data_IF_983459934313
#
_entry.id   IF_983459934313
#
_cell.length_a   1.000
_cell.length_b   1.000
_cell.length_c   1.000
_cell.angle_alpha   90.00
_cell.angle_beta   90.00
_cell.angle_gamma   90.00
#
_symmetry.space_group_name_H-M   'P 1'
#
loop_
_entity.id
_entity.type
_entity.pdbx_description
1 polymer ?
#
# COMPACT_ATOMS: atom_id res chain seq x y z
N UNK A 1 3.63 -16.70 -19.64
CA UNK A 1 3.17 -16.03 -18.76
C UNK A 1 2.06 -17.10 -18.41
N UNK A 2 1.70 -17.50 -17.37
CA UNK A 2 0.18 -18.49 -17.06
C UNK A 2 -0.37 -17.70 -16.24
N UNK A 3 -1.61 -17.93 -16.31
CA UNK A 3 -2.71 -17.57 -15.95
C UNK A 3 -3.67 -18.61 -15.26
N UNK A 4 -4.28 -18.09 -14.01
CA UNK A 4 -5.41 -19.12 -13.36
C UNK A 4 -6.76 -17.96 -13.41
N UNK A 5 -7.67 -19.27 -13.23
CA UNK A 5 -9.08 -18.47 -13.29
C UNK A 5 -8.75 -17.58 -12.48
N UNK A 6 -10.12 -16.34 -12.61
CA UNK A 6 -10.33 -15.19 -12.11
C UNK A 6 -10.94 -15.28 -10.50
N UNK A 7 -11.69 -16.64 -10.15
CA UNK A 7 -12.05 -17.22 -9.47
C UNK A 7 -11.33 -17.54 -8.37
N UNK A 8 -10.28 -18.80 -9.02
CA UNK A 8 -8.87 -19.29 -7.72
C UNK A 8 -7.90 -17.94 -7.76
N UNK A 9 -7.80 -17.09 -8.33
CA UNK A 9 -6.83 -15.58 -8.18
C UNK A 9 -7.55 -14.82 -7.40
N UNK A 10 -8.76 -14.62 -6.68
CA UNK A 10 -9.32 -14.36 -6.01
C UNK A 10 -9.58 -15.42 -4.83
N UNK A 11 -9.71 -16.26 -5.00
CA UNK A 11 -9.78 -17.33 -3.61
C UNK A 11 -8.02 -17.09 -3.00
N UNK A 12 -7.23 -17.17 -3.43
CA UNK A 12 -5.48 -17.10 -2.94
C UNK A 12 -5.63 -16.19 -2.89
N UNK A 13 -5.74 -15.06 -3.11
CA UNK A 13 -5.88 -13.68 -2.55
C UNK A 13 -6.36 -13.58 -0.83
N UNK A 14 -7.31 -14.13 -0.87
CA UNK A 14 -8.21 -13.94 0.13
C UNK A 14 -7.83 -14.79 1.74
N UNK A 15 -7.41 -15.81 1.24
CA UNK A 15 -6.61 -17.26 1.90
C UNK A 15 -5.75 -16.17 2.42
N UNK A 16 -4.84 -15.60 1.58
CA UNK A 16 -3.24 -15.07 1.76
C UNK A 16 -3.64 -14.01 3.59
N UNK A 17 -4.70 -13.11 3.23
CA UNK A 17 -5.23 -12.04 3.68
C UNK A 17 -5.50 -12.97 5.37
N UNK A 18 -6.52 -13.77 5.16
CA UNK A 18 -7.31 -14.65 6.27
C UNK A 18 -6.07 -14.60 7.69
N UNK A 19 -6.93 -14.18 8.68
CA UNK A 19 -6.23 -14.58 9.72
C UNK A 19 -5.63 -13.12 10.15
N UNK A 20 -5.25 -12.06 9.23
CA UNK A 20 -5.13 -10.76 9.62
C UNK A 20 -6.25 -9.97 10.57
N UNK A 21 -5.69 -9.32 11.30
CA UNK A 21 -6.16 -8.42 11.99
C UNK A 21 -7.36 -7.62 11.52
N UNK A 22 -8.60 -7.49 11.73
CA UNK A 22 -9.34 -6.80 11.47
C UNK A 22 -10.12 -7.39 9.55
N UNK A 23 -9.48 -7.90 9.21
CA UNK A 23 -10.02 -8.66 7.87
C UNK A 23 -11.54 -8.96 7.87
N UNK A 24 -11.46 -8.45 6.72
CA UNK A 24 -12.91 -8.63 5.83
C UNK A 24 -13.29 -8.96 4.48
N UNK A 25 -14.21 -9.52 4.19
CA UNK A 25 -14.25 -9.66 2.40
C UNK A 25 -15.61 -9.61 2.01
N UNK A 26 -15.80 -8.48 1.21
CA UNK A 26 -16.74 -8.27 0.58
C UNK A 26 -17.20 -8.81 -1.35
N UNK A 27 -17.62 -9.71 -1.66
CA UNK A 27 -17.36 -9.60 -3.44
C UNK A 27 -18.12 -9.01 -3.77
N UNK A 28 -17.75 -8.54 -5.32
CA UNK A 28 -17.72 -7.52 -6.46
C UNK A 28 -16.74 -7.56 -7.27
N UNK A 29 -17.00 -6.51 -8.35
CA UNK A 29 -15.78 -6.36 -9.40
C UNK A 29 -15.49 -5.03 -9.18
N UNK A 30 -14.99 -3.84 -8.89
CA UNK A 30 -13.65 -4.29 -7.78
C UNK A 30 -14.13 -4.76 -6.43
N UNK A 31 -13.64 -5.33 -6.13
CA UNK A 31 -14.31 -6.33 -4.79
C UNK A 31 -13.67 -5.01 -3.41
N UNK A 32 -14.77 -5.61 -2.20
CA UNK A 32 -14.03 -4.61 -0.82
C UNK A 32 -13.55 -5.16 0.23
N UNK A 33 -12.78 -4.75 0.69
CA UNK A 33 -11.68 -5.60 1.77
C UNK A 33 -11.67 -4.56 3.15
N UNK A 34 -11.98 -5.08 4.23
CA UNK A 34 -11.54 -4.52 5.19
C UNK A 34 -9.94 -5.21 5.56
N UNK A 35 -8.69 -4.10 6.37
CA UNK A 35 -7.65 -4.96 6.75
C UNK A 35 -7.07 -3.79 7.66
N UNK A 36 -7.17 -4.51 8.79
CA UNK A 36 -6.71 -3.35 9.85
C UNK A 36 -7.73 -2.53 10.06
N UNK A 37 -9.31 -2.61 10.27
CA UNK A 37 -10.22 -1.74 10.58
C UNK A 37 -10.50 -0.86 9.26
N UNK A 38 -9.22 -0.86 8.06
CA UNK A 38 -9.36 -0.05 7.24
C UNK A 38 -10.04 -0.20 5.79
N UNK A 39 -11.25 -0.20 4.89
CA UNK A 39 -11.57 -0.47 3.80
C UNK A 39 -10.71 0.16 2.59
N UNK A 40 -10.98 -0.52 1.59
CA UNK A 40 -10.24 -0.88 0.29
C UNK A 40 -10.92 -1.29 -1.06
N UNK A 41 -11.17 -0.48 -1.76
CA UNK A 41 -11.73 -0.89 -3.17
C UNK A 41 -10.05 -1.87 -3.96
N UNK A 42 -10.47 -3.39 -4.13
CA UNK A 42 -9.03 -3.93 -5.17
C UNK A 42 -9.72 -4.65 -6.02
N UNK A 43 -8.97 -4.02 -7.24
CA UNK A 43 -9.13 -4.85 -8.76
C UNK A 43 -7.82 -5.53 -8.59
N UNK A 44 -8.07 -7.14 -8.67
CA UNK A 44 -7.41 -7.72 -9.06
C UNK A 44 -7.23 -8.86 -10.11
N UNK A 45 -6.39 -8.86 -10.88
CA UNK A 45 -6.38 -9.54 -11.95
C UNK A 45 -5.18 -10.21 -12.55
N UNK A 46 -4.58 -11.60 -13.27
CA UNK A 46 -3.36 -11.56 -13.96
C UNK A 46 -2.78 -10.71 -14.46
N UNK A 47 -1.83 -10.53 -14.47
CA UNK A 47 -0.77 -9.93 -15.72
C UNK A 47 -0.76 -10.68 -17.15
N UNK A 48 -0.89 -10.12 -18.06
CA UNK A 48 -0.61 -11.14 -19.26
C UNK A 48 0.54 -10.14 -20.54
N UNK A 49 0.86 -10.78 -20.99
CA UNK A 49 1.75 -10.08 -21.93
C UNK A 49 1.11 -8.69 -23.22
N UNK A 50 1.81 -7.45 -23.00
CA UNK A 50 1.66 -6.56 -23.84
C UNK A 50 1.07 -6.78 -25.24
N UNK A 51 1.80 -7.55 -25.44
CA UNK A 51 2.76 -7.56 -27.24
C UNK A 51 2.87 -6.94 -28.10
N UNK A 52 3.78 -5.91 -27.12
CA UNK A 52 4.70 -4.53 -28.04
C UNK A 52 5.83 -5.68 -28.91
N UNK A 53 5.66 -5.32 -30.05
CA UNK A 53 6.33 -6.27 -31.12
C UNK A 53 7.91 -5.76 -30.53
N UNK A 54 8.16 -4.23 -30.46
CA UNK A 54 9.69 -4.30 -30.04
C UNK A 54 9.69 -4.02 -28.23
N UNK A 55 8.99 -4.75 -27.67
CA UNK A 55 9.13 -4.77 -26.04
C UNK A 55 8.26 -5.88 -25.91
N UNK A 56 8.99 -6.51 -25.94
CA UNK A 56 8.26 -8.21 -25.65
C UNK A 56 8.11 -8.20 -24.12
N UNK A 57 9.04 -8.05 -23.09
CA UNK A 57 8.97 -8.05 -21.64
C UNK A 57 8.11 -7.32 -20.90
N UNK A 58 7.30 -6.37 -21.52
CA UNK A 58 6.15 -5.47 -21.05
C UNK A 58 5.08 -6.32 -20.69
N UNK A 59 4.64 -6.45 -19.62
CA UNK A 59 2.93 -6.79 -19.48
C UNK A 59 1.96 -6.21 -18.83
N UNK A 60 0.79 -6.54 -18.85
CA UNK A 60 -0.17 -5.26 -18.35
C UNK A 60 -1.34 -5.84 -17.92
N UNK A 61 -2.14 -4.91 -16.97
CA UNK A 61 -3.77 -5.18 -16.77
C UNK A 61 -4.58 -4.14 -17.53
N UNK A 62 -5.47 -4.91 -17.57
CA UNK A 62 -6.47 -3.41 -18.11
C UNK A 62 -7.85 -4.08 -17.71
N UNK A 63 -8.34 -2.70 -16.78
CA UNK A 63 -9.28 -2.17 -16.54
C UNK A 63 -10.63 -2.31 -17.43
N UNK A 64 -11.63 -2.60 -17.25
CA UNK A 64 -12.26 -2.25 -18.92
C UNK A 64 -13.20 -0.96 -18.10
N UNK A 65 -13.77 -0.28 -19.05
CA UNK A 65 -15.00 1.00 -18.62
C UNK A 65 -15.88 0.50 -17.37
N UNK A 66 -16.38 1.21 -16.80
CA UNK A 66 -17.59 1.21 -16.14
C UNK A 66 -18.08 2.14 -15.78
N UNK A 67 -19.62 2.29 -15.13
CA UNK A 67 -19.99 3.24 -14.42
C UNK A 67 -19.86 3.11 -13.28
N UNK A 68 -19.71 1.93 -12.75
CA UNK A 68 -19.24 1.81 -11.37
C UNK A 68 -17.93 2.90 -10.55
N UNK A 69 -17.30 3.00 -12.09
CA UNK A 69 -16.33 4.40 -11.32
C UNK A 69 -16.44 5.26 -10.69
N UNK A 70 -17.71 5.40 -10.91
CA UNK A 70 -18.35 7.12 -10.05
C UNK A 70 -18.21 6.94 -8.85
N UNK A 71 -18.98 5.46 -8.46
CA UNK A 71 -18.79 5.48 -7.18
C UNK A 71 -17.63 5.15 -6.66
N UNK A 72 -16.47 4.67 -6.79
CA UNK A 72 -15.39 4.76 -6.46
C UNK A 72 -14.60 5.91 -6.52
N UNK A 73 -14.93 6.78 -7.81
CA UNK A 73 -13.76 8.20 -7.39
C UNK A 73 -14.97 8.96 -6.42
N UNK A 74 -15.86 9.08 -5.94
CA UNK A 74 -16.92 9.75 -5.12
C UNK A 74 -16.52 9.02 -3.91
N UNK A 75 -16.10 7.80 -3.40
CA UNK A 75 -16.19 7.33 -2.30
C UNK A 75 -14.97 7.16 -1.91
N UNK A 76 -14.80 8.07 -0.08
CA UNK A 76 -13.02 8.43 0.37
C UNK A 76 -12.59 6.92 0.76
N UNK A 77 -12.47 6.33 -0.02
CA UNK A 77 -12.09 4.86 0.07
C UNK A 77 -10.62 4.27 -0.94
N UNK A 78 -9.57 4.25 -0.59
CA UNK A 78 -8.24 3.97 -1.49
C UNK A 78 -8.64 2.95 -2.49
N UNK A 79 -8.28 3.22 -4.14
CA UNK A 79 -9.14 1.83 -4.78
C UNK A 79 -7.63 1.34 -5.24
N UNK A 80 -7.14 0.19 -5.10
CA UNK A 80 -5.88 -0.68 -5.31
C UNK A 80 -6.02 -1.52 -6.43
N UNK A 81 -5.33 -1.40 -7.82
CA UNK A 81 -4.89 -2.20 -8.50
C UNK A 81 -3.79 -3.11 -8.50
N UNK A 82 -4.18 -4.22 -8.48
CA UNK A 82 -3.24 -5.60 -8.35
C UNK A 82 -3.31 -6.14 -9.75
N UNK A 83 -1.93 -6.46 -9.98
CA UNK A 83 -1.80 -7.33 -10.94
C UNK A 83 -0.83 -8.15 -10.35
N UNK A 84 -1.07 -9.84 -11.14
CA UNK A 84 -0.72 -11.13 -10.29
C UNK A 84 0.16 -11.83 -11.43
N UNK A 85 1.36 -12.17 -11.29
CA UNK A 85 1.98 -12.80 -11.87
C UNK A 85 2.29 -14.35 -11.13
N UNK A 86 1.58 -15.36 -12.07
CA UNK A 86 1.27 -16.61 -11.41
C UNK A 86 2.69 -17.15 -11.56
N UNK A 87 3.93 -17.49 -12.26
CA UNK A 87 4.85 -17.62 -12.63
C UNK A 87 6.10 -17.39 -11.20
N UNK A 88 5.84 -15.87 -10.81
CA UNK A 88 6.33 -15.79 -10.05
C UNK A 88 6.16 -15.29 -8.47
N UNK A 89 4.88 -15.74 -8.57
CA UNK A 89 4.10 -15.39 -7.11
C UNK A 89 4.26 -14.24 -6.84
N UNK A 90 4.25 -13.40 -7.61
CA UNK A 90 4.21 -11.52 -7.48
C UNK A 90 3.56 -10.98 -8.00
N UNK A 91 2.99 -10.01 -7.07
CA UNK A 91 1.48 -8.79 -7.04
C UNK A 91 2.50 -8.04 -7.44
N UNK A 92 2.00 -6.85 -8.18
CA UNK A 92 2.31 -5.67 -8.79
C UNK A 92 0.99 -4.87 -8.72
N UNK A 93 1.26 -3.41 -8.12
CA UNK A 93 0.75 -2.42 -7.42
C UNK A 93 1.05 -1.04 -8.12
N UNK A 94 0.26 -0.23 -8.91
CA UNK A 94 0.57 0.63 -9.51
C UNK A 94 -0.43 2.07 -8.45
N UNK A 95 0.24 3.09 -8.28
CA UNK A 95 -0.16 4.73 -7.04
C UNK A 95 -1.54 4.69 -7.42
N UNK A 96 -2.59 4.31 -6.61
CA UNK A 96 -3.46 4.16 -6.14
C UNK A 96 -4.14 6.03 -6.65
N UNK A 97 -3.40 7.01 -6.71
CA UNK A 97 -4.23 8.22 -6.31
C UNK A 97 -4.08 8.55 -7.68
N UNK A 98 -2.93 8.33 -8.76
CA UNK A 98 -2.63 8.24 -9.91
C UNK A 98 -3.93 7.33 -10.75
N UNK A 99 -4.03 5.84 -10.22
CA UNK A 99 -4.80 5.25 -10.90
C UNK A 99 -6.44 6.03 -11.06
N UNK A 100 -6.75 6.44 -10.05
CA UNK A 100 -7.89 6.84 -9.16
C UNK A 100 -7.90 8.11 -10.41
N UNK A 101 -7.49 8.92 -10.62
CA UNK A 101 -7.58 9.75 -11.59
C UNK A 101 -7.55 9.39 -12.45
N UNK A 102 -7.40 8.73 -13.47
CA UNK A 102 -7.61 8.18 -14.94
C UNK A 102 -8.55 7.27 -14.88
N UNK A 103 -9.10 6.92 -13.81
CA UNK A 103 -10.58 6.38 -14.00
C UNK A 103 -11.38 6.87 -14.74
N UNK A 104 -12.17 6.20 -16.04
CA UNK A 104 -13.23 7.04 -16.63
C UNK A 104 -14.52 5.80 -16.98
N UNK A 105 -15.62 6.26 -17.43
CA UNK A 105 -16.37 5.35 -18.39
C UNK A 105 -16.30 5.22 -19.56
N UNK A 106 -15.34 6.01 -20.48
CA UNK A 106 -15.24 5.86 -22.23
C UNK A 106 -14.73 4.92 -22.80
N UNK A 107 -13.23 4.29 -21.90
CA UNK A 107 -11.98 3.76 -22.30
C UNK A 107 -11.82 2.86 -21.33
N UNK A 108 -11.28 2.21 -21.41
CA UNK A 108 -10.27 1.16 -20.71
C UNK A 108 -8.79 1.72 -20.38
N UNK A 109 -8.22 1.26 -19.21
CA UNK A 109 -7.19 1.84 -18.40
C UNK A 109 -6.42 0.64 -18.54
N UNK A 110 -5.10 0.73 -19.38
CA UNK A 110 -4.04 -0.26 -19.60
C UNK A 110 -2.88 0.32 -18.62
N UNK A 111 -2.49 -0.45 -17.29
CA UNK A 111 -1.20 -0.25 -16.83
C UNK A 111 -0.09 -1.32 -17.04
N UNK A 112 0.60 -0.73 -16.92
CA UNK A 112 1.85 -1.65 -17.56
C UNK A 112 2.97 -2.21 -16.48
N UNK A 113 3.48 -2.91 -16.64
CA UNK A 113 4.96 -3.62 -16.05
C UNK A 113 5.39 -4.39 -16.67
N UNK A 114 7.04 -4.74 -16.22
CA UNK A 114 8.12 -5.57 -17.36
C UNK A 114 8.22 -7.07 -16.14
N UNK A 115 8.37 -7.72 -17.26
CA UNK A 115 8.34 -9.18 -16.28
C UNK A 115 9.72 -9.54 -15.58
N UNK A 116 11.01 -8.93 -16.44
CA UNK A 116 12.21 -8.76 -15.60
C UNK A 116 12.13 -7.95 -14.22
N UNK A 117 11.23 -7.22 -14.33
CA UNK A 117 11.00 -6.36 -13.01
C UNK A 117 9.91 -7.44 -11.77
N UNK A 118 9.77 -8.26 -11.96
CA UNK A 118 8.70 -9.52 -11.07
C UNK A 118 9.47 -10.56 -10.78
N UNK A 119 10.83 -11.29 -11.31
CA UNK A 119 11.24 -11.96 -10.59
C UNK A 119 12.46 -11.37 -9.57
N UNK A 120 12.99 -12.45 -9.16
CA UNK A 120 13.82 -12.57 -7.70
C UNK A 120 13.52 -11.67 -6.86
N UNK A 121 12.35 -11.73 -6.31
CA UNK A 121 11.62 -10.82 -5.19
C UNK A 121 11.58 -11.84 -3.92
N UNK A 122 12.29 -11.25 -2.82
CA UNK A 122 12.44 -11.98 -1.90
C UNK A 122 11.19 -11.79 -1.04
N UNK A 123 10.79 -12.39 -0.11
CA UNK A 123 9.71 -12.58 0.93
C UNK A 123 9.73 -11.33 1.78
N UNK A 124 8.74 -10.72 2.36
CA UNK A 124 8.96 -8.84 2.73
C UNK A 124 9.35 -7.88 1.95
N UNK A 125 9.82 -8.40 0.80
CA UNK A 125 10.83 -7.09 -0.15
C UNK A 125 9.74 -6.43 -0.90
N UNK A 126 9.81 -5.20 -1.31
CA UNK A 126 8.94 -4.31 -1.79
C UNK A 126 9.78 -3.55 -2.84
N UNK A 127 10.12 -4.03 -4.20
CA UNK A 127 10.91 -3.66 -5.11
C UNK A 127 10.17 -2.14 -5.70
N UNK A 128 10.85 -1.15 -5.55
CA UNK A 128 10.22 -0.44 -6.23
C UNK A 128 10.82 -0.08 -8.13
N UNK A 129 9.46 -0.07 -8.92
CA UNK A 129 10.61 -0.14 -10.60
C UNK A 129 9.05 1.78 -10.94
N UNK A 130 10.00 2.29 -11.99
CA UNK A 130 9.47 3.03 -12.45
C UNK A 130 9.25 2.66 -14.14
N UNK A 131 8.26 3.05 -14.45
CA UNK A 131 7.69 3.29 -15.37
C UNK A 131 8.59 4.18 -16.89
N UNK A 132 8.36 4.25 -18.22
CA UNK A 132 8.93 4.97 -18.70
C UNK A 132 8.19 7.00 -18.28
N UNK A 133 7.35 6.68 -18.27
CA UNK A 133 6.72 7.94 -17.90
C UNK A 133 6.88 8.41 -16.41
N UNK A 134 7.70 7.87 -15.66
CA UNK A 134 7.96 8.29 -14.06
C UNK A 134 6.94 7.76 -13.49
N UNK A 135 5.95 7.19 -13.95
CA UNK A 135 5.45 6.51 -13.22
C UNK A 135 5.91 5.48 -12.11
N UNK A 136 5.57 5.50 -10.78
CA UNK A 136 5.81 4.51 -9.66
C UNK A 136 5.13 3.10 -9.45
N UNK A 137 5.43 2.01 -9.69
CA UNK A 137 5.17 0.81 -9.22
C UNK A 137 6.03 0.37 -8.39
N UNK A 138 4.86 -0.63 -7.28
CA UNK A 138 5.54 -1.32 -6.09
C UNK A 138 5.36 -3.01 -6.85
N UNK A 139 5.96 -3.46 -6.38
CA UNK A 139 6.61 -5.23 -6.68
C UNK A 139 6.74 -5.66 -5.11
N UNK A 140 5.82 -6.70 -4.91
CA UNK A 140 6.20 -7.91 -4.03
C UNK A 140 5.70 -9.03 -4.14
N UNK A 141 5.74 -10.30 -3.28
CA UNK A 141 5.45 -11.20 -3.20
C UNK A 141 4.33 -11.28 -2.46
N UNK A 142 3.57 -12.35 -3.56
CA UNK A 142 1.89 -12.26 -2.86
C UNK A 142 1.82 -12.65 -1.48
N UNK A 143 2.60 -13.79 -0.32
CA UNK A 143 2.33 -13.83 1.21
C UNK A 143 2.73 -12.57 2.00
N UNK A 144 3.59 -11.17 1.17
CA UNK A 144 3.37 -10.08 1.91
C UNK A 144 2.54 -9.24 1.68
N UNK A 145 0.88 -9.77 1.22
CA UNK A 145 -0.16 -8.92 1.02
C UNK A 145 -0.60 -8.14 2.38
N UNK A 146 -0.43 -8.95 3.63
CA UNK A 146 -1.01 -8.27 5.01
C UNK A 146 0.08 -7.08 5.06
N UNK A 147 1.46 -6.67 4.95
CA UNK A 147 2.33 -6.09 5.22
C UNK A 147 2.34 -5.18 4.03
N UNK A 148 1.95 -5.18 3.05
CA UNK A 148 1.73 -4.36 1.46
C UNK A 148 0.57 -3.25 2.45
N UNK A 149 -0.92 -3.77 2.69
CA UNK A 149 -1.90 -2.65 3.26
C UNK A 149 -1.59 -2.06 4.04
N UNK A 150 -0.86 -2.77 5.18
CA UNK A 150 -0.10 -1.90 6.04
C UNK A 150 0.90 -1.04 5.91
N UNK A 151 1.56 -0.91 4.81
CA UNK A 151 3.06 -0.22 4.49
C UNK A 151 2.16 0.82 3.37
N UNK A 152 0.96 0.61 2.82
CA UNK A 152 0.35 1.30 1.03
C UNK A 152 0.83 3.09 1.38
N UNK A 153 -0.24 3.30 2.81
CA UNK A 153 0.33 4.90 2.41
C UNK A 153 1.62 5.33 2.31
N UNK A 154 2.84 4.66 2.71
CA UNK A 154 4.15 5.42 2.66
C UNK A 154 4.83 4.66 1.25
N UNK A 155 4.25 3.78 1.23
CA UNK A 155 5.46 3.06 -0.43
C UNK A 155 4.77 4.00 -1.90
N UNK A 156 4.35 4.71 -1.60
CA UNK A 156 3.94 5.69 -2.86
C UNK A 156 3.89 7.22 -2.46
N UNK A 157 4.53 7.35 -1.18
CA UNK A 157 4.99 8.85 -1.17
C UNK A 157 6.03 8.79 -2.10
N UNK A 158 5.71 10.45 -2.52
CA UNK A 158 7.06 10.53 -3.65
C UNK A 158 8.26 11.36 -2.36
N UNK A 159 9.22 10.65 -2.04
CA UNK A 159 10.27 11.37 -1.43
C UNK A 159 10.95 11.92 -2.81
N UNK A 160 10.81 13.39 -2.95
CA UNK A 160 11.58 14.21 -3.73
C UNK A 160 13.33 14.57 -3.76
N UNK A 161 13.60 13.62 -3.84
CA UNK A 161 14.85 12.98 -4.46
C UNK A 161 15.02 13.52 -5.10
N UNK A 162 15.93 14.74 -5.95
CA UNK A 162 16.22 15.11 -7.11
C UNK A 162 17.40 14.32 -7.19
N UNK A 163 17.15 13.58 -8.66
CA UNK A 163 17.89 12.72 -9.20
C UNK A 163 18.91 13.96 -10.21
N UNK A 164 19.74 13.76 -10.01
CA UNK A 164 21.02 14.46 -11.01
C UNK A 164 20.96 13.05 -11.54
N UNK A 165 20.95 13.52 -12.87
CA UNK A 165 21.30 12.24 -13.72
C UNK A 165 22.92 11.97 -13.76
N UNK A 166 22.95 10.37 -13.49
CA UNK A 166 24.01 9.59 -13.44
C UNK A 166 23.33 8.04 -13.48
N UNK A 167 23.86 7.73 -15.44
CA UNK A 167 23.62 6.60 -15.39
C UNK A 167 24.58 4.85 -14.98
N UNK A 168 23.61 4.27 -13.67
CA UNK A 168 23.65 3.16 -13.52
C UNK A 168 23.16 3.28 -12.03
N UNK A 169 22.19 2.80 -12.50
CA UNK A 169 21.05 2.11 -11.86
C UNK A 169 21.30 0.54 -11.39
N UNK A 170 21.85 0.34 -10.35
CA UNK A 170 22.11 -0.29 -9.27
C UNK A 170 21.29 -0.48 -8.44
N UNK A 171 20.21 -1.55 -8.42
CA UNK A 171 18.84 -1.30 -7.21
C UNK A 171 19.39 -1.60 -6.00
N UNK A 172 19.87 -1.20 -5.27
CA UNK A 172 19.98 -1.53 -3.85
C UNK A 172 18.69 -1.60 -2.78
N UNK A 173 18.55 -2.70 -2.43
CA UNK A 173 17.60 -2.95 -1.57
C UNK A 173 16.89 -1.42 -0.73
N UNK A 174 15.81 -1.21 -0.87
CA UNK A 174 15.82 0.35 0.18
C UNK A 174 15.62 -0.39 1.63
N UNK A 175 16.79 -0.23 2.56
CA UNK A 175 16.19 -0.14 3.96
C UNK A 175 15.49 0.91 4.02
N UNK A 176 14.11 0.71 4.82
CA UNK A 176 13.84 1.42 4.86
C UNK A 176 13.98 2.13 6.80
N UNK A 177 14.82 2.77 6.65
CA UNK A 177 15.05 4.25 7.31
C UNK A 177 13.83 4.49 8.37
N UNK A 178 13.44 3.90 8.91
CA UNK A 178 12.80 4.28 10.26
C UNK A 178 13.38 5.93 10.51
N UNK A 179 13.17 6.76 11.18
CA UNK A 179 13.56 8.47 11.25
C UNK A 179 14.22 7.51 12.51
N UNK A 180 15.38 7.68 13.03
CA UNK A 180 15.97 7.13 14.23
C UNK A 180 15.86 8.11 15.24
N UNK A 181 14.84 9.21 15.37
CA UNK A 181 14.54 9.94 16.51
C UNK A 181 12.85 9.39 16.67
N UNK A 182 12.90 8.48 16.94
CA UNK A 182 11.28 8.44 18.08
C UNK A 182 11.40 9.34 19.18
N UNK A 183 10.71 10.26 18.80
CA UNK A 183 10.37 11.18 19.59
C UNK A 183 9.93 10.24 21.14
N UNK A 184 10.05 10.24 22.49
CA UNK A 184 10.02 9.65 23.31
C UNK A 184 8.92 11.25 23.93
N UNK A 185 7.89 10.39 24.53
CA UNK A 185 6.80 11.61 25.39
C UNK A 185 7.45 10.95 27.13
N UNK A 186 7.89 12.01 27.15
CA UNK A 186 8.89 12.59 27.94
C UNK A 186 8.07 13.48 29.30
N UNK A 187 7.36 14.46 28.68
CA UNK A 187 6.16 15.32 29.77
C UNK A 187 5.46 14.45 30.86
N UNK A 188 5.60 14.35 31.86
CA UNK A 188 4.81 13.99 33.19
C UNK A 188 3.71 14.70 32.53
N UNK A 189 3.27 15.26 32.25
CA UNK A 189 1.80 15.97 32.33
C UNK A 189 0.80 15.09 32.01
N UNK A 190 1.99 14.93 30.68
CA UNK A 190 0.63 13.81 29.22
C UNK A 190 1.03 12.75 29.96
N UNK A 191 1.91 12.14 30.17
CA UNK A 191 2.40 10.61 30.74
C UNK A 191 1.20 10.61 32.16
N UNK A 192 0.94 11.15 32.33
CA UNK A 192 -0.10 11.12 33.72
C UNK A 192 -1.55 11.34 33.10
N UNK A 193 -1.85 11.82 32.10
CA UNK A 193 -2.96 11.61 31.34
C UNK A 193 -3.64 10.38 30.50
N UNK A 194 -2.25 9.90 29.69
CA UNK A 194 -2.52 8.63 28.62
C UNK A 194 -2.44 7.40 28.97
N UNK A 195 -1.41 7.35 30.31
CA UNK A 195 -1.21 6.10 30.80
C UNK A 195 -2.31 5.44 31.18
N UNK A 196 -3.17 6.12 32.16
CA UNK A 196 -4.80 5.75 32.57
C UNK A 196 -5.76 4.73 31.30
N UNK A 197 -5.05 5.56 30.13
CA UNK A 197 -5.78 4.89 29.16
C UNK A 197 -5.27 4.35 28.22
N UNK A 198 -4.37 3.90 28.19
CA UNK A 198 -3.20 2.82 27.58
C UNK A 198 -3.45 1.78 28.60
N UNK A 199 -3.17 1.53 29.69
CA UNK A 199 -3.98 0.50 30.33
C UNK A 199 -5.56 -0.28 30.15
N UNK A 200 -6.10 1.04 29.95
CA UNK A 200 -7.74 0.44 29.37
C UNK A 200 -7.87 0.20 27.91
N UNK A 201 -6.83 -0.13 27.13
CA UNK A 201 -6.78 0.11 25.30
C UNK A 201 -7.39 0.90 24.59
N UNK A 202 -7.29 1.91 25.27
CA UNK A 202 -8.33 3.65 25.12
C UNK A 202 -6.98 4.02 24.37
N UNK A 203 -6.42 3.67 23.15
CA UNK A 203 -5.22 4.38 22.31
C UNK A 203 -5.87 5.45 21.64
N UNK A 204 -6.54 4.75 21.25
CA UNK A 204 -7.21 6.62 20.21
C UNK A 204 -7.29 7.55 20.92
N UNK A 205 -7.90 7.76 21.85
CA UNK A 205 -7.77 8.83 23.02
C UNK A 205 -7.00 9.27 23.76
N UNK A 206 -5.82 8.71 24.03
CA UNK A 206 -4.08 8.88 24.07
C UNK A 206 -3.21 9.66 23.12
N UNK A 207 -3.84 9.18 21.86
CA UNK A 207 -3.38 9.76 20.57
C UNK A 207 -3.92 11.46 20.60
N UNK A 208 -5.52 11.54 20.60
CA UNK A 208 -5.91 12.92 20.32
C UNK A 208 -5.44 13.86 21.64
N UNK A 209 -5.49 13.53 22.91
CA UNK A 209 -4.67 14.05 24.01
C UNK A 209 -3.05 14.29 23.79
N UNK A 210 -2.26 13.62 22.76
CA UNK A 210 -1.12 13.61 22.72
C UNK A 210 -0.95 14.90 21.46
N UNK A 211 -2.15 14.70 20.15
CA UNK A 211 -2.27 15.67 19.44
C UNK A 211 -2.77 17.28 19.88
N UNK A 212 -3.36 17.01 20.74
CA UNK A 212 -3.86 18.63 21.37
C UNK A 212 -3.03 19.36 22.23
N UNK A 213 -2.14 18.23 22.99
CA UNK A 213 -0.99 19.03 24.02
C UNK A 213 0.18 19.21 23.32
N UNK A 214 0.57 19.11 21.90
CA UNK A 214 1.71 19.14 21.37
C UNK A 214 1.10 19.99 19.94
N UNK A 215 0.24 20.41 19.61
CA UNK A 215 0.14 20.62 18.19
C UNK A 215 0.43 22.00 17.78
N UNK A 216 0.91 22.92 19.10
CA UNK A 216 2.11 24.27 18.99
C UNK A 216 3.13 23.78 19.05
N UNK A 217 4.31 22.31 18.82
CA UNK A 217 5.60 22.07 18.71
C UNK A 217 5.66 21.24 17.88
N UNK A 218 4.70 20.49 17.03
CA UNK A 218 4.88 19.60 16.31
C UNK A 218 3.52 19.19 15.61
N UNK A 219 3.71 20.49 14.75
CA UNK A 219 2.90 20.96 13.75
C UNK A 219 2.91 20.12 12.24
N UNK A 220 3.69 19.24 12.07
CA UNK A 220 3.96 18.35 11.07
C UNK A 220 4.33 16.93 11.56
N UNK A 221 3.22 16.03 12.02
CA UNK A 221 3.59 15.10 13.17
C UNK A 221 2.38 14.89 12.22
N UNK A 222 1.71 13.68 11.20
CA UNK A 222 0.27 13.48 11.01
C UNK A 222 -0.28 12.50 12.28
N UNK A 223 -1.52 12.47 12.04
CA UNK A 223 -2.35 11.45 13.27
C UNK A 223 -1.49 9.73 14.05
N UNK A 224 -1.05 9.59 12.53
CA UNK A 224 0.14 8.14 12.47
C UNK A 224 0.95 8.09 13.09
N UNK A 225 1.90 9.66 12.95
CA UNK A 225 2.64 9.30 13.54
C UNK A 225 2.48 9.38 14.87
N UNK A 226 1.70 9.97 16.03
CA UNK A 226 1.43 10.16 17.04
C UNK A 226 0.72 8.45 17.68
N UNK A 227 -0.27 7.83 16.62
CA UNK A 227 -0.46 6.29 16.74
C UNK A 227 0.87 5.88 17.31
N UNK A 228 1.51 5.44 16.40
CA UNK A 228 2.84 4.79 16.02
C UNK A 228 4.19 5.25 17.46
N UNK A 229 3.68 6.19 18.12
CA UNK A 229 4.82 7.30 18.82
C UNK A 229 4.27 6.20 20.43
N UNK A 230 2.51 6.83 20.41
CA UNK A 230 1.63 5.85 21.47
C UNK A 230 1.67 4.08 21.45
N UNK A 231 1.79 3.71 20.20
CA UNK A 231 1.59 2.20 20.53
C UNK A 231 2.77 1.47 20.85
N UNK A 232 4.16 2.89 20.59
CA UNK A 232 5.66 1.93 21.01
C UNK A 232 5.85 2.21 22.49
N UNK A 233 5.12 3.57 23.31
CA UNK A 233 4.85 3.76 24.46
C UNK A 233 4.23 2.79 25.42
N UNK A 234 3.04 2.05 24.74
CA UNK A 234 2.35 1.37 25.81
C UNK A 234 3.23 -0.17 25.18
N UNK A 235 3.99 -0.36 24.28
CA UNK A 235 4.29 -1.55 24.45
C UNK A 235 5.88 -1.76 25.71
N UNK A 236 6.26 -0.61 25.80
CA UNK A 236 7.04 -0.40 26.84
C UNK A 236 6.89 -0.64 28.74
N UNK A 237 5.24 -0.41 28.62
CA UNK A 237 4.67 -0.52 29.58
C UNK A 237 4.06 -1.48 29.83
N UNK A 238 3.65 -2.66 29.18
CA UNK A 238 3.33 -3.87 29.49
C UNK A 238 4.37 -4.90 29.59
#
# INVERSE_FOLDING_TARGET
MRNILAKELKIKFVETLNGIDGFTYEDGNPFIIKIYYKPFFVFLKNLSPAYFKNSPDVTRVQLPFSDHFDKIFKANIPFVILGYDVDNDTVVCWNPSKIKERLNAKSNVSLYSRNSLQSDIKANEFKTGFLSNGEKIILFRRESLGLFFEKLPVLFEDNQVKIKDNENFVSEPIEILFPEKLYEITDIQVLNLINPLLEKNRVLEAVEICIKYYQDKFTKMSFKDWFNLIEFHYKKII
#
